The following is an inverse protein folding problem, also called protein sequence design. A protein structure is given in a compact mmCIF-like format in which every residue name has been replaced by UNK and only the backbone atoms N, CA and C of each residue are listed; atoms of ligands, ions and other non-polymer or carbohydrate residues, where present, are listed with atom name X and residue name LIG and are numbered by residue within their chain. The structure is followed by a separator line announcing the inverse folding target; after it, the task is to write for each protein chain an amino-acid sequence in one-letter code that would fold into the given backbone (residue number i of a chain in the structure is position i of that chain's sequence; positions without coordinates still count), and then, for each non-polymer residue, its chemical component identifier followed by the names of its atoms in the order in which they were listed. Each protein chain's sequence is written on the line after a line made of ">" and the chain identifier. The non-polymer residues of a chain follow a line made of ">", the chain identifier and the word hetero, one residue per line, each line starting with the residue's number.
data_IF_982043197963
#
_entry.id   IF_982043197963
#
_cell.length_a   1.000
_cell.length_b   1.000
_cell.length_c   1.000
_cell.angle_alpha   90.00
_cell.angle_beta   90.00
_cell.angle_gamma   90.00
#
_symmetry.space_group_name_H-M   'P 1'
#
loop_
_entity.id
_entity.type
_entity.pdbx_description
1 polymer ?
#
# COMPACT_ATOMS: atom_id res chain seq x y z
N UNK A 1 16.61 -5.29 -11.41
CA UNK A 1 16.06 -4.24 -10.42
C UNK A 1 16.19 -4.54 -9.00
N UNK A 2 16.78 -3.80 -8.00
CA UNK A 2 16.80 -3.88 -6.73
C UNK A 2 15.55 -3.27 -6.25
N UNK A 3 15.39 -3.59 -4.51
CA UNK A 3 14.02 -2.61 -4.32
C UNK A 3 13.62 -1.58 -4.28
N UNK A 4 15.24 -0.94 -3.93
CA UNK A 4 15.42 0.35 -3.86
C UNK A 4 14.78 1.26 -4.82
N UNK A 5 15.43 0.34 -5.97
CA UNK A 5 14.97 1.38 -7.41
C UNK A 5 13.62 0.77 -7.67
N UNK A 6 13.08 -0.30 -7.67
CA UNK A 6 11.32 -0.08 -7.60
C UNK A 6 11.24 0.94 -7.07
N UNK A 7 11.23 1.03 -5.53
CA UNK A 7 10.23 1.67 -4.83
C UNK A 7 10.73 3.46 -4.69
N UNK A 8 12.09 3.69 -5.43
CA UNK A 8 12.01 5.05 -5.75
C UNK A 8 11.29 5.03 -7.39
N UNK A 9 11.28 4.36 -8.10
CA UNK A 9 10.63 4.69 -9.49
C UNK A 9 9.03 4.46 -9.29
N UNK A 10 8.50 3.89 -8.44
CA UNK A 10 7.26 3.87 -8.15
C UNK A 10 6.74 5.21 -7.59
N UNK A 11 7.52 6.01 -6.80
CA UNK A 11 7.11 6.81 -5.84
C UNK A 11 7.73 8.45 -6.75
N UNK A 12 7.98 8.09 -7.62
CA UNK A 12 8.20 9.23 -8.84
C UNK A 12 7.50 8.90 -9.84
N UNK A 13 6.75 7.82 -10.23
CA UNK A 13 5.94 7.71 -11.85
C UNK A 13 4.81 8.60 -11.70
N UNK A 14 5.05 8.83 -12.78
CA UNK A 14 4.07 10.06 -13.44
C UNK A 14 3.29 9.15 -14.76
N UNK A 15 3.31 8.06 -14.92
CA UNK A 15 2.87 7.25 -16.04
C UNK A 15 1.40 7.15 -16.52
N UNK A 16 0.47 7.55 -15.60
CA UNK A 16 -1.03 7.40 -15.50
C UNK A 16 -1.45 8.44 -14.97
N UNK A 17 -2.73 8.83 -15.04
CA UNK A 17 -3.48 10.52 -14.80
C UNK A 17 -3.95 10.25 -13.26
N UNK A 18 -3.40 9.15 -12.33
CA UNK A 18 -3.83 8.82 -11.70
C UNK A 18 -2.90 10.05 -10.29
N UNK A 19 -1.42 10.33 -10.88
CA UNK A 19 -0.64 11.10 -10.80
C UNK A 19 -1.18 12.37 -10.09
N UNK A 20 -2.17 12.65 -11.47
CA UNK A 20 -2.76 14.19 -10.96
C UNK A 20 -3.61 14.29 -10.13
N UNK A 21 -4.15 13.43 -9.39
CA UNK A 21 -5.09 13.99 -8.35
C UNK A 21 -4.76 12.87 -7.30
N UNK A 22 -4.16 12.48 -6.79
CA UNK A 22 -3.13 11.76 -6.04
C UNK A 22 -2.07 12.64 -4.90
N UNK A 23 -2.27 12.64 -3.68
CA UNK A 23 -1.69 12.71 -2.83
C UNK A 23 -0.54 12.35 -2.39
N UNK A 24 -0.05 11.35 -2.32
CA UNK A 24 1.19 10.49 -2.69
C UNK A 24 0.51 9.11 -2.86
N UNK A 25 1.73 8.83 -3.52
CA UNK A 25 2.18 7.25 -4.04
C UNK A 25 1.95 6.21 -2.70
N UNK A 26 1.16 5.41 -2.55
CA UNK A 26 1.36 4.27 -1.63
C UNK A 26 1.65 2.68 -2.26
N UNK A 27 3.15 2.98 -1.94
CA UNK A 27 4.24 1.88 -2.18
C UNK A 27 3.90 0.16 -1.69
N UNK A 28 3.86 0.22 -0.50
CA UNK A 28 3.43 -0.87 0.58
C UNK A 28 4.27 -0.43 1.39
N UNK A 29 3.97 -1.49 2.46
CA UNK A 29 4.80 -1.58 3.84
C UNK A 29 4.43 -2.89 4.49
N UNK A 30 5.69 -3.33 5.21
CA UNK A 30 6.24 -4.32 5.72
C UNK A 30 7.49 -4.74 5.84
N UNK A 31 8.09 -6.17 5.45
CA UNK A 31 9.22 -6.58 5.68
C UNK A 31 9.49 -7.09 4.29
N UNK A 32 10.21 -6.56 3.56
CA UNK A 32 10.63 -6.25 2.31
C UNK A 32 10.94 -8.24 2.11
N UNK A 33 11.39 -9.15 3.07
CA UNK A 33 11.66 -10.67 2.74
C UNK A 33 10.90 -11.04 3.07
N UNK A 34 9.40 -10.85 3.82
CA UNK A 34 8.82 -11.60 4.47
C UNK A 34 8.21 -12.75 3.24
N UNK A 35 7.61 -13.82 3.99
CA UNK A 35 7.01 -14.56 3.19
C UNK A 35 5.72 -14.56 3.20
N UNK A 36 5.12 -14.33 3.63
CA UNK A 36 3.21 -13.70 3.31
C UNK A 36 3.30 -12.32 2.66
N UNK A 37 2.62 -12.39 1.68
CA UNK A 37 2.39 -10.80 1.01
C UNK A 37 0.68 -10.53 1.03
N UNK A 38 0.29 -9.49 1.38
CA UNK A 38 -1.35 -9.12 1.14
C UNK A 38 -1.31 -8.29 0.27
N UNK A 39 -2.34 -8.89 -1.12
CA UNK A 39 -2.41 -7.82 -2.08
C UNK A 39 -3.47 -6.90 -1.95
N UNK A 40 -3.72 -5.87 -2.31
CA UNK A 40 -5.10 -5.13 -2.29
C UNK A 40 -5.45 -4.63 -3.60
N UNK A 41 -6.56 -4.02 -4.11
CA UNK A 41 -6.65 -3.16 -5.34
C UNK A 41 -5.89 -1.97 -5.54
N UNK A 42 -6.11 -0.67 -4.51
CA UNK A 42 -5.87 0.28 -4.66
C UNK A 42 -5.92 1.45 -2.99
N UNK A 43 -5.48 2.10 -2.70
CA UNK A 43 -5.85 3.09 -1.74
C UNK A 43 -6.70 3.85 -1.92
N UNK A 44 -7.27 4.12 -0.30
CA UNK A 44 -8.86 5.12 -0.55
C UNK A 44 -7.75 6.47 0.08
N UNK A 45 -9.00 7.13 0.35
CA UNK A 45 -8.98 8.45 1.02
C UNK A 45 -7.83 8.39 2.18
N UNK A 46 -7.72 7.59 2.97
CA UNK A 46 -6.45 7.64 4.33
C UNK A 46 -5.20 6.82 4.06
N UNK A 47 -5.29 6.09 2.85
CA UNK A 47 -3.87 5.82 2.52
C UNK A 47 -3.22 6.37 1.55
N UNK A 48 -3.79 7.09 0.82
CA UNK A 48 -3.55 8.34 0.07
C UNK A 48 -3.13 9.39 0.75
N UNK A 49 -3.61 10.12 1.88
CA UNK A 49 -3.05 10.88 3.12
C UNK A 49 -1.68 11.17 3.39
N UNK A 50 -1.45 9.54 3.83
CA UNK A 50 -0.70 8.65 4.37
C UNK A 50 0.79 8.34 4.25
N UNK A 51 0.37 8.18 2.85
CA UNK A 51 1.42 7.32 1.64
C UNK A 51 1.43 5.89 2.05
N UNK A 52 0.61 5.03 3.43
CA UNK A 52 0.49 3.70 3.44
C UNK A 52 -0.86 2.99 2.97
N UNK A 53 -0.46 1.40 3.05
CA UNK A 53 -1.51 0.64 2.96
C UNK A 53 -2.45 0.23 4.09
N UNK A 54 -3.35 0.44 3.80
CA UNK A 54 -4.50 -0.30 4.90
C UNK A 54 -4.62 0.29 6.04
N UNK A 55 -4.84 1.62 6.33
CA UNK A 55 -4.51 2.18 7.40
C UNK A 55 -5.71 2.82 7.55
N UNK A 56 -7.21 2.93 6.47
CA UNK A 56 -8.44 3.36 7.11
C UNK A 56 -8.97 1.94 7.78
N UNK A 57 -10.53 2.01 8.00
CA UNK A 57 -11.04 1.52 8.91
C UNK A 57 -10.49 -0.10 8.26
N UNK A 58 -10.81 -0.77 6.96
CA UNK A 58 -10.66 -1.80 6.06
C UNK A 58 -9.33 -2.41 6.87
N UNK A 59 -8.03 -1.54 7.30
CA UNK A 59 -6.88 -1.28 7.21
C UNK A 59 -7.01 -2.13 9.07
N UNK A 60 -7.88 -1.05 9.90
CA UNK A 60 -7.67 -1.82 11.36
C UNK A 60 -8.49 -3.31 11.19
N UNK A 61 -9.10 -3.64 10.57
CA UNK A 61 -9.67 -4.75 11.00
C UNK A 61 -8.73 -5.83 9.59
N UNK A 62 -7.83 -5.78 9.05
CA UNK A 62 -7.03 -6.68 8.89
C UNK A 62 -5.96 -6.98 9.71
N UNK A 63 -5.52 -5.52 10.74
CA UNK A 63 -4.54 -5.80 11.54
C UNK A 63 -4.96 -6.45 12.51
N UNK A 64 -6.15 -6.32 13.01
CA UNK A 64 -6.68 -7.13 14.02
C UNK A 64 -6.74 -8.95 13.54
N UNK A 65 -6.98 -9.46 12.15
CA UNK A 65 -7.31 -10.40 11.76
C UNK A 65 -5.78 -10.81 11.81
N UNK A 66 -4.42 -10.07 11.25
CA UNK A 66 -3.14 -10.09 11.33
C UNK A 66 -2.83 -10.58 12.68
N UNK A 67 -2.83 -9.96 13.61
CA UNK A 67 -2.57 -10.43 15.14
C UNK A 67 -3.24 -11.59 15.50
N UNK A 68 -4.14 -12.12 14.88
CA UNK A 68 -5.10 -13.31 15.70
C UNK A 68 -4.13 -14.38 14.99
N UNK A 69 -3.44 -14.37 13.93
CA UNK A 69 -2.71 -15.39 13.47
C UNK A 69 -1.09 -15.04 13.45
N UNK A 70 -0.65 -14.62 14.68
CA UNK A 70 0.28 -14.04 14.52
C UNK A 70 1.50 -12.85 13.71
N UNK A 71 0.83 -12.63 12.60
CA UNK A 71 0.94 -11.95 11.92
C UNK A 71 0.92 -10.34 11.97
N UNK A 72 2.03 -9.62 11.34
CA UNK A 72 2.02 -8.10 12.13
C UNK A 72 3.27 -7.26 10.97
N UNK A 73 2.19 -6.30 10.23
CA UNK A 73 3.46 -5.60 8.74
C UNK A 73 4.33 -5.09 9.54
N UNK A 74 4.80 -4.93 10.74
CA UNK A 74 5.83 -4.79 11.17
C UNK A 74 7.23 -5.36 11.47
N UNK A 75 6.40 -6.54 11.16
CA UNK A 75 7.39 -7.66 11.89
C UNK A 75 7.64 -8.57 10.94
N UNK A 76 6.43 -9.27 10.31
CA UNK A 76 6.67 -10.45 9.13
C UNK A 76 5.78 -10.70 7.74
N UNK A 77 4.85 -9.42 7.73
CA UNK A 77 4.39 -9.42 6.27
C UNK A 77 4.57 -8.44 5.44
N UNK A 78 4.42 -8.19 4.48
CA UNK A 78 4.24 -7.03 3.70
C UNK A 78 2.94 -6.71 2.82
N UNK A 79 2.24 -5.82 3.16
CA UNK A 79 0.89 -5.13 2.64
C UNK A 79 0.80 -4.14 1.50
N UNK A 80 0.47 -4.62 0.16
CA UNK A 80 0.30 -3.55 -0.99
C UNK A 80 -0.69 -3.90 -1.80
N UNK A 81 -0.52 -3.13 -2.49
CA UNK A 81 -1.73 -2.61 -3.86
C UNK A 81 -1.23 -2.71 -4.83
N UNK A 82 -2.33 -3.07 -5.95
CA UNK A 82 -1.79 -3.48 -7.43
C UNK A 82 -1.70 -2.11 -7.92
N UNK A 83 -2.41 -1.18 -7.64
CA UNK A 83 -2.20 0.07 -8.20
C UNK A 83 -2.07 1.10 -6.54
N UNK A 84 -0.55 1.54 -7.24
CA UNK A 84 -0.31 2.60 -6.11
C UNK A 84 -0.55 3.76 -6.22
N UNK A 85 -1.56 4.61 -6.59
CA UNK A 85 -2.15 5.94 -6.41
C UNK A 85 -3.97 6.07 -6.27
N UNK A 86 -4.29 7.13 -5.37
CA UNK A 86 -5.95 6.54 -5.27
C UNK A 86 -6.61 7.20 -6.45
N UNK A 87 -7.41 6.24 -6.70
CA UNK A 87 -8.03 6.71 -7.97
C UNK A 87 -8.93 7.79 -7.56
N UNK A 88 -9.17 8.72 -8.54
CA UNK A 88 -10.28 9.54 -8.07
C UNK A 88 -11.87 9.32 -7.55
N UNK A 89 -12.33 9.87 -6.70
CA UNK A 89 -13.44 9.28 -5.61
C UNK A 89 -13.84 7.45 -5.43
N UNK A 90 -12.53 6.89 -5.03
CA UNK A 90 -12.29 5.50 -4.81
C UNK A 90 -12.72 4.84 -6.19
N UNK A 91 -12.53 4.80 -7.31
CA UNK A 91 -13.05 4.42 -8.14
C UNK A 91 -12.24 3.31 -8.75
N UNK A 92 -12.48 1.80 -8.86
CA UNK A 92 -11.93 1.01 -9.31
C UNK A 92 -11.01 0.72 -10.81
#
# INVERSE_FOLDING_TARGET
>A
MDWETLRSSCLACTRCELCKTRTNVVFGQGVEDAEVLFVGEGPGQNEDEQGLPFVGRSGQLLDKYLFAIDLDRTKNCYIANIVKCRPPQNRD
#
